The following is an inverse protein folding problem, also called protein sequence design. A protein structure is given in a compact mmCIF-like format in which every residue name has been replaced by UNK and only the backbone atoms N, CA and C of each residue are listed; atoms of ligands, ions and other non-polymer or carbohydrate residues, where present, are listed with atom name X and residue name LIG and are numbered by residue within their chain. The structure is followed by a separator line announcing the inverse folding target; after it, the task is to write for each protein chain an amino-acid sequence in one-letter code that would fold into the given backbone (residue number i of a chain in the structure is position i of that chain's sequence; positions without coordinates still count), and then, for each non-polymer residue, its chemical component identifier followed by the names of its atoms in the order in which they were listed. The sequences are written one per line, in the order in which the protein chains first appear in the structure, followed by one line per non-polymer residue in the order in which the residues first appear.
data_IF_868391692505
#
_entry.id   IF_868391692505
#
_cell.length_a   1.000
_cell.length_b   1.000
_cell.length_c   1.000
_cell.angle_alpha   90.00
_cell.angle_beta   90.00
_cell.angle_gamma   90.00
#
_symmetry.space_group_name_H-M   'P 1'
#
loop_
_entity.id
_entity.type
_entity.pdbx_description
1 polymer ?
#
# COMPACT_ATOMS: atom_id res chain seq x y z
N UNK A 1 -15.56 -26.28 -2.28
CA UNK A 1 -16.09 -24.62 -1.74
C UNK A 1 -15.44 -24.60 -0.65
N UNK A 2 -14.42 -23.68 -0.47
CA UNK A 2 -13.81 -23.44 0.77
C UNK A 2 -14.31 -21.85 0.58
N UNK A 3 -15.17 -21.50 1.42
CA UNK A 3 -15.27 -20.23 1.34
C UNK A 3 -14.45 -19.36 2.80
N UNK A 4 -13.34 -19.36 3.14
CA UNK A 4 -12.49 -18.08 2.89
C UNK A 4 -12.19 -17.14 3.08
N UNK A 5 -13.22 -16.36 3.05
CA UNK A 5 -13.70 -14.66 3.17
C UNK A 5 -13.10 -13.90 3.97
N UNK A 6 -11.66 -13.74 4.19
CA UNK A 6 -11.24 -12.99 5.00
C UNK A 6 -12.15 -11.61 4.70
N UNK A 7 -13.09 -11.06 5.96
CA UNK A 7 -13.86 -9.72 5.57
C UNK A 7 -12.44 -9.01 5.90
N UNK A 8 -11.87 -8.53 5.06
CA UNK A 8 -11.17 -7.50 5.20
C UNK A 8 -12.37 -6.19 4.60
N UNK A 9 -12.25 -4.75 5.48
CA UNK A 9 -12.66 -3.52 5.25
C UNK A 9 -12.90 -3.49 3.34
N UNK A 10 -13.62 -3.42 2.74
CA UNK A 10 -13.88 -3.32 0.81
C UNK A 10 -13.49 -1.79 0.20
N UNK A 11 -12.68 -1.96 -0.61
CA UNK A 11 -12.76 -0.88 -1.74
C UNK A 11 -14.06 -0.16 -1.12
N UNK A 12 -15.07 -0.46 -1.28
CA UNK A 12 -16.52 0.20 -1.04
C UNK A 12 -16.79 0.88 -0.37
N UNK A 13 -16.27 -0.22 0.97
CA UNK A 13 -16.01 1.50 2.18
C UNK A 13 -14.90 1.93 2.04
N UNK A 14 -13.95 2.14 1.89
CA UNK A 14 -12.84 3.04 1.51
C UNK A 14 -13.44 4.18 0.67
N UNK A 15 -14.28 4.20 -0.79
CA UNK A 15 -14.66 4.87 -2.00
C UNK A 15 -15.57 6.20 -0.76
N UNK A 16 -16.24 5.25 0.06
CA UNK A 16 -17.66 5.88 0.88
C UNK A 16 -16.36 6.56 1.96
N UNK A 17 -15.84 6.59 2.46
CA UNK A 17 -14.99 6.86 3.72
C UNK A 17 -14.38 8.12 3.38
N UNK A 18 -13.31 7.83 1.90
CA UNK A 18 -12.70 8.88 1.73
C UNK A 18 -13.43 10.52 0.75
N UNK A 19 -14.70 10.03 0.78
CA UNK A 19 -16.00 11.50 0.53
C UNK A 19 -16.03 12.15 1.20
N UNK A 20 -15.81 11.48 2.85
CA UNK A 20 -16.31 12.24 4.15
C UNK A 20 -14.83 12.91 4.78
N UNK A 21 -13.71 12.58 4.27
CA UNK A 21 -12.77 13.18 4.46
C UNK A 21 -12.38 14.47 4.06
N UNK A 22 -11.63 14.91 5.30
CA UNK A 22 -11.30 16.45 5.20
C UNK A 22 -9.81 16.79 4.33
N UNK A 23 -8.64 15.90 5.31
CA UNK A 23 -7.73 16.24 4.63
C UNK A 23 -7.10 14.58 4.81
N UNK A 24 -7.34 13.96 3.77
CA UNK A 24 -7.23 12.58 4.03
C UNK A 24 -5.56 11.89 3.34
N UNK A 25 -4.62 11.45 4.17
CA UNK A 25 -3.60 11.23 3.55
C UNK A 25 -3.78 9.48 3.77
N UNK A 26 -2.86 9.07 2.57
CA UNK A 26 -3.09 7.51 1.85
C UNK A 26 -1.51 7.12 2.21
N UNK A 27 -1.88 5.60 2.21
CA UNK A 27 -0.57 4.51 2.45
C UNK A 27 -1.26 3.54 1.12
N UNK A 28 -1.28 3.50 -0.09
CA UNK A 28 -1.20 2.30 -0.77
C UNK A 28 0.03 1.18 -0.52
N UNK A 29 -0.39 0.22 -0.23
CA UNK A 29 0.55 -0.88 -0.15
C UNK A 29 0.49 -2.10 -0.38
N UNK A 30 1.23 -2.80 -1.21
CA UNK A 30 1.77 -3.65 -2.22
C UNK A 30 2.51 -4.71 -1.61
N UNK A 31 2.06 -5.91 -1.82
CA UNK A 31 3.01 -7.13 -1.65
C UNK A 31 3.68 -7.51 -2.68
N UNK A 32 4.85 -7.43 -2.88
CA UNK A 32 6.00 -7.52 -3.72
C UNK A 32 6.01 -9.37 -4.13
N UNK A 33 5.67 -8.86 -5.43
CA UNK A 33 6.01 -10.47 -5.92
C UNK A 33 4.90 -11.71 -5.44
N UNK A 34 3.70 -11.16 -5.25
CA UNK A 34 2.37 -11.99 -4.37
C UNK A 34 2.01 -13.10 -5.32
N UNK A 35 1.87 -13.03 -6.60
CA UNK A 35 2.09 -14.36 -7.40
C UNK A 35 3.09 -15.06 -7.17
N UNK A 36 4.02 -14.40 -7.26
CA UNK A 36 4.88 -16.39 -6.87
C UNK A 36 4.79 -17.28 -5.37
N UNK A 37 4.22 -16.31 -4.23
CA UNK A 37 3.88 -16.84 -3.15
C UNK A 37 2.79 -17.26 -3.01
N UNK A 38 1.91 -17.54 -4.17
CA UNK A 38 0.89 -18.37 -4.19
C UNK A 38 1.42 -19.24 -5.06
N UNK A 39 2.19 -19.46 -6.10
CA UNK A 39 2.49 -20.24 -6.94
C UNK A 39 3.52 -21.27 -5.81
N UNK A 40 4.02 -20.98 -4.79
CA UNK A 40 5.20 -21.45 -4.11
C UNK A 40 4.52 -22.18 -2.27
N UNK A 41 3.25 -21.55 -2.29
CA UNK A 41 2.71 -21.97 -1.18
C UNK A 41 0.99 -22.21 -1.20
N UNK A 42 0.50 -22.26 -2.76
CA UNK A 42 -0.99 -22.38 -3.00
C UNK A 42 -1.92 -21.37 -3.00
N UNK A 43 -2.80 -21.54 -2.87
CA UNK A 43 -3.61 -20.16 -2.66
C UNK A 43 -4.05 -20.10 -1.55
N UNK A 44 -3.80 -21.49 -0.41
CA UNK A 44 -3.90 -21.50 0.70
C UNK A 44 -2.79 -20.25 1.49
N UNK A 45 -1.15 -20.45 1.20
CA UNK A 45 -0.52 -20.14 1.24
C UNK A 45 -0.76 -18.58 1.17
N UNK A 46 -1.32 -18.36 -0.03
CA UNK A 46 -1.60 -16.92 -0.29
C UNK A 46 -2.93 -16.03 0.47
N UNK A 47 -3.61 -16.99 0.90
CA UNK A 47 -4.46 -16.33 1.61
C UNK A 47 -4.00 -16.33 3.14
N UNK A 48 -3.29 -17.10 3.68
CA UNK A 48 -2.19 -17.10 5.10
C UNK A 48 -1.35 -15.74 4.89
N UNK A 49 -1.00 -15.83 3.97
CA UNK A 49 -0.48 -13.87 4.02
C UNK A 49 -0.96 -12.46 3.84
N UNK A 50 -1.88 -12.64 3.24
CA UNK A 50 -3.09 -11.71 3.27
C UNK A 50 -3.44 -11.56 4.66
N UNK A 51 -4.22 -12.63 5.32
CA UNK A 51 -4.64 -12.56 6.87
C UNK A 51 -3.64 -12.11 7.67
N UNK A 52 -2.52 -12.21 7.39
CA UNK A 52 -1.06 -12.31 8.29
C UNK A 52 -0.54 -10.79 8.27
N UNK A 53 -0.82 -10.33 7.05
CA UNK A 53 -0.32 -9.04 6.60
C UNK A 53 -0.98 -7.75 7.14
N UNK A 54 -2.83 -8.37 6.90
CA UNK A 54 -3.74 -7.24 7.05
C UNK A 54 -3.65 -7.10 9.31
N UNK A 55 -3.54 -8.37 9.70
CA UNK A 55 -3.58 -8.20 10.83
C UNK A 55 -1.81 -7.07 11.77
N UNK A 56 -1.09 -6.99 10.44
CA UNK A 56 0.28 -6.65 10.91
C UNK A 56 -0.31 -4.92 10.64
N UNK A 57 -1.03 -4.61 9.63
CA UNK A 57 -1.24 -3.28 9.08
C UNK A 57 -2.94 -2.84 10.39
N UNK A 58 -3.46 -3.78 10.57
CA UNK A 58 -4.53 -3.36 11.14
C UNK A 58 -4.14 -2.91 12.73
N UNK A 59 -3.12 -3.76 13.30
CA UNK A 59 -2.06 -2.91 14.62
C UNK A 59 -1.29 -2.08 14.57
N UNK A 60 -0.76 -1.61 13.40
CA UNK A 60 -0.13 -0.13 12.96
C UNK A 60 -1.34 0.63 13.15
N UNK A 61 -2.44 0.43 12.05
CA UNK A 61 -3.81 1.50 11.85
C UNK A 61 -3.75 1.78 13.42
N UNK A 62 -4.47 0.55 14.35
CA UNK A 62 -4.22 1.03 15.37
C UNK A 62 -4.13 2.02 16.98
N UNK A 63 -2.81 2.50 16.37
CA UNK A 63 -1.09 2.26 16.94
C UNK A 63 -1.35 4.23 16.25
N UNK A 64 -1.69 4.54 14.93
CA UNK A 64 -1.60 5.39 14.59
C UNK A 64 -3.05 6.37 14.42
N UNK A 65 -3.96 6.04 14.47
CA UNK A 65 -5.26 6.43 14.63
C UNK A 65 -5.28 6.28 13.04
N UNK A 66 -5.47 5.46 12.62
CA UNK A 66 -5.61 5.41 11.07
C UNK A 66 -6.57 4.36 10.29
N UNK A 67 -7.12 3.72 9.41
CA UNK A 67 -8.28 3.39 8.92
C UNK A 67 -7.33 2.25 7.68
N UNK A 68 -7.75 0.72 7.69
CA UNK A 68 -7.25 -0.33 7.17
C UNK A 68 -8.79 -0.52 5.90
N UNK A 69 -7.95 -0.56 4.67
CA UNK A 69 -8.66 -1.30 3.55
C UNK A 69 -8.31 -2.34 2.52
N UNK A 70 -8.97 -3.42 2.37
CA UNK A 70 -8.58 -3.94 1.06
C UNK A 70 -9.37 -3.15 -0.08
N UNK A 71 -7.42 -2.98 -0.87
CA UNK A 71 -8.57 -1.86 -2.10
C UNK A 71 -8.50 -3.71 -3.47
N UNK A 72 -7.84 -4.28 -4.24
CA UNK A 72 -8.00 -5.91 -4.60
C UNK A 72 -6.95 -6.53 -4.53
N UNK A 73 -6.88 -7.66 -4.85
CA UNK A 73 -5.93 -8.76 -4.81
C UNK A 73 -4.73 -8.35 -3.31
N UNK A 74 -3.42 -8.11 -3.88
CA UNK A 74 -2.15 -7.59 -2.76
C UNK A 74 -2.10 -6.76 -2.29
N UNK A 75 -3.14 -5.34 -2.44
CA UNK A 75 -3.01 -3.95 -2.39
C UNK A 75 -3.94 -3.72 -1.25
N UNK A 76 -3.73 -3.32 -0.42
CA UNK A 76 -4.16 -2.66 0.96
C UNK A 76 -3.87 -0.76 1.12
N UNK A 77 -4.76 -0.11 1.85
CA UNK A 77 -4.63 1.17 2.25
C UNK A 77 -5.00 1.51 3.74
N UNK A 78 -3.54 2.15 3.55
CA UNK A 78 -3.92 3.02 5.06
C UNK A 78 -4.53 4.46 4.90
N UNK A 79 -5.33 5.05 5.78
CA UNK A 79 -6.02 6.27 5.37
C UNK A 79 -6.05 6.82 6.94
N UNK A 80 -5.05 7.83 6.87
CA UNK A 80 -5.80 9.19 8.06
C UNK A 80 -6.34 10.15 7.65
N UNK A 81 -7.12 11.14 8.38
CA UNK A 81 -8.05 12.42 7.97
C UNK A 81 -7.59 13.02 8.87
N UNK A 82 -6.10 13.44 8.66
CA UNK A 82 -5.57 14.54 9.57
C UNK A 82 -4.86 16.26 8.79
N UNK A 83 -5.29 16.96 9.08
CA UNK A 83 -4.02 18.42 8.59
C UNK A 83 -2.80 18.03 8.27
N UNK A 84 -2.00 18.09 7.20
CA UNK A 84 -0.57 17.68 6.66
C UNK A 84 0.27 18.47 7.80
N UNK A 85 0.76 17.81 8.58
CA UNK A 85 1.94 17.82 9.56
C UNK A 85 3.61 17.22 9.11
N UNK A 86 4.37 18.14 8.84
CA UNK A 86 5.72 17.31 8.31
C UNK A 86 5.99 16.48 9.27
N UNK A 87 6.91 17.42 10.36
CA UNK A 87 7.13 16.45 11.41
C UNK A 87 6.27 14.59 11.71
N UNK A 88 4.57 15.08 11.46
CA UNK A 88 4.03 13.72 11.90
C UNK A 88 4.03 12.84 10.60
N UNK A 89 4.68 13.19 9.47
CA UNK A 89 3.85 12.61 8.31
C UNK A 89 5.57 11.37 8.22
N UNK A 90 6.71 12.80 8.60
CA UNK A 90 7.81 11.99 8.54
C UNK A 90 8.39 10.76 9.63
N UNK A 91 7.52 10.98 10.91
CA UNK A 91 7.99 10.13 11.60
C UNK A 91 6.40 8.88 11.37
N UNK A 92 5.59 9.33 10.65
CA UNK A 92 4.70 8.24 10.28
C UNK A 92 5.06 7.37 9.59
N UNK A 93 5.77 8.15 8.14
CA UNK A 93 6.62 6.81 7.25
C UNK A 93 7.82 6.26 8.19
N UNK A 94 8.77 6.80 8.65
CA UNK A 94 9.30 6.03 9.70
C UNK A 94 8.88 4.79 10.16
N UNK A 95 7.77 4.88 11.13
CA UNK A 95 7.17 4.04 11.97
C UNK A 95 6.63 2.50 11.01
N UNK A 96 6.11 3.06 9.86
CA UNK A 96 5.47 2.42 8.55
C UNK A 96 6.78 2.00 7.91
N UNK A 97 7.79 2.25 7.34
CA UNK A 97 9.00 1.72 6.95
C UNK A 97 9.74 0.37 8.04
N UNK A 98 9.76 0.57 9.37
CA UNK A 98 10.37 -0.15 10.41
C UNK A 98 9.23 -1.02 10.95
N UNK A 99 7.71 -0.64 10.53
CA UNK A 99 6.83 -1.95 10.82
C UNK A 99 6.79 -3.04 9.49
N UNK A 100 7.10 -2.23 8.66
CA UNK A 100 7.42 -3.33 7.25
C UNK A 100 8.49 -3.76 6.92
N UNK A 101 9.67 -3.28 7.59
CA UNK A 101 10.67 -4.33 7.84
C UNK A 101 10.60 -5.93 8.08
N UNK A 102 11.50 -6.83 7.44
CA UNK A 102 11.57 -8.22 7.81
C UNK A 102 10.01 -8.94 7.87
N UNK A 103 8.97 -8.26 6.96
CA UNK A 103 7.85 -9.26 7.15
C UNK A 103 7.66 -10.43 6.78
N UNK A 104 7.07 -11.40 7.71
CA UNK A 104 7.28 -12.79 7.14
C UNK A 104 6.30 -13.30 8.14
N UNK A 105 5.87 -14.98 7.63
CA UNK A 105 4.63 -15.25 8.58
C UNK A 105 5.16 -16.90 8.53
N UNK A 106 4.61 -17.54 9.25
CA UNK A 106 5.26 -18.95 9.26
C UNK A 106 3.66 -19.48 9.04
N UNK A 107 3.77 -20.33 7.44
CA UNK A 107 2.71 -21.49 6.93
C UNK A 107 3.34 -22.71 6.89
N UNK A 108 2.55 -24.27 7.38
CA UNK A 108 3.13 -24.87 6.90
C UNK A 108 4.09 -25.38 7.20
N UNK A 109 4.92 -24.91 8.56
CA UNK A 109 6.13 -25.15 9.08
C UNK A 109 7.43 -24.49 8.21
N UNK A 110 7.07 -23.77 7.30
CA UNK A 110 7.94 -23.27 6.58
C UNK A 110 8.21 -21.49 6.67
N UNK A 111 8.79 -20.60 7.10
CA UNK A 111 8.74 -19.06 6.71
C UNK A 111 8.84 -18.46 5.66
N UNK A 112 7.45 -18.17 5.00
CA UNK A 112 7.09 -17.04 4.08
C UNK A 112 8.06 -15.74 4.93
N UNK A 113 8.58 -15.01 4.00
CA UNK A 113 9.14 -13.75 3.69
C UNK A 113 8.84 -13.16 2.96
N UNK A 114 8.48 -11.84 2.67
CA UNK A 114 7.80 -11.05 1.63
C UNK A 114 8.49 -9.80 2.14
N UNK A 115 8.50 -8.77 1.29
CA UNK A 115 8.50 -7.57 1.12
C UNK A 115 7.02 -6.59 0.61
N UNK A 116 7.35 -5.17 0.55
CA UNK A 116 6.16 -4.76 0.08
C UNK A 116 6.45 -3.03 -0.52
N UNK A 117 6.35 -2.88 -1.72
CA UNK A 117 6.06 -1.48 -2.15
C UNK A 117 5.11 -0.65 -1.32
N UNK A 118 5.17 0.73 -1.50
CA UNK A 118 4.27 1.67 -0.76
C UNK A 118 4.42 3.23 -1.54
N UNK A 119 2.61 3.50 -2.45
CA UNK A 119 2.46 4.55 -2.83
C UNK A 119 1.94 5.57 -1.47
N UNK A 120 2.28 6.98 -1.53
CA UNK A 120 2.02 7.90 -0.37
C UNK A 120 1.48 9.27 -1.06
N UNK A 121 0.31 9.20 -0.70
CA UNK A 121 -0.39 10.41 -1.54
C UNK A 121 -0.97 11.47 -0.06
N UNK A 122 -0.25 12.85 0.02
CA UNK A 122 -0.47 13.79 1.04
C UNK A 122 -1.96 14.60 1.03
N UNK A 123 -1.78 14.70 -0.45
CA UNK A 123 -2.73 15.65 -1.24
C UNK A 123 -3.89 15.42 -1.02
N UNK A 124 -4.96 16.69 -0.78
CA UNK A 124 -6.53 16.42 -0.52
C UNK A 124 -7.31 16.08 -1.91
N UNK A 125 -6.81 16.39 -3.13
CA UNK A 125 -7.41 15.79 -4.19
C UNK A 125 -7.02 15.03 -4.94
N UNK A 126 -7.12 13.99 -5.41
CA UNK A 126 -7.22 12.37 -6.41
C UNK A 126 -6.06 11.70 -5.21
N UNK A 127 -6.32 12.10 -4.00
CA UNK A 127 -5.52 11.09 -3.67
C UNK A 127 -5.44 9.56 -3.71
N UNK A 128 -5.81 8.96 -3.90
CA UNK A 128 -5.95 7.61 -4.41
C UNK A 128 -5.07 7.42 -5.97
N UNK A 129 -5.45 8.17 -6.93
CA UNK A 129 -4.85 8.60 -8.07
C UNK A 129 -3.35 8.67 -7.91
N UNK A 130 -2.85 10.07 -7.10
CA UNK A 130 -1.51 10.27 -6.63
C UNK A 130 -0.83 9.06 -5.84
N UNK A 131 -1.35 8.49 -4.84
CA UNK A 131 -0.68 7.22 -4.15
C UNK A 131 -0.37 6.24 -5.50
N UNK A 132 -1.70 6.07 -6.10
CA UNK A 132 -1.88 4.66 -7.11
C UNK A 132 0.00 4.96 -8.28
N UNK A 133 0.19 5.99 -8.65
CA UNK A 133 1.29 6.66 -9.47
C UNK A 133 2.68 7.01 -8.60
N UNK A 134 2.31 7.18 -7.35
CA UNK A 134 3.36 7.08 -6.43
C UNK A 134 3.89 5.40 -6.76
N UNK A 135 3.09 4.69 -6.16
CA UNK A 135 3.36 3.06 -6.16
C UNK A 135 3.95 2.62 -7.39
N UNK A 136 3.48 3.24 -8.13
CA UNK A 136 4.12 2.47 -9.99
C UNK A 136 5.79 2.87 -9.93
N UNK A 137 6.11 4.24 -9.37
CA UNK A 137 7.30 4.59 -8.99
C UNK A 137 8.02 3.80 -8.10
N UNK A 138 7.40 3.47 -6.74
CA UNK A 138 8.07 2.67 -5.68
C UNK A 138 8.72 1.02 -6.52
N UNK A 139 7.74 0.77 -7.42
CA UNK A 139 7.45 -0.52 -7.96
C UNK A 139 8.75 -0.52 -9.23
N UNK A 140 8.84 0.35 -10.32
CA UNK A 140 9.92 0.33 -10.96
C UNK A 140 11.41 0.58 -10.54
N UNK A 141 11.31 1.56 -9.65
CA UNK A 141 12.25 1.82 -8.57
C UNK A 141 12.99 0.87 -7.50
N UNK A 142 12.19 0.05 -7.41
CA UNK A 142 11.88 -1.37 -6.69
C UNK A 142 12.44 -0.41 -4.93
N UNK A 143 11.91 0.70 -4.71
CA UNK A 143 12.51 0.80 -3.58
C UNK A 143 10.98 0.54 -2.45
N UNK A 144 10.67 1.28 -1.00
CA UNK A 144 10.21 0.76 0.04
C UNK A 144 8.75 1.46 -0.34
N UNK A 145 9.14 2.78 -0.64
CA UNK A 145 7.86 3.79 -1.19
C UNK A 145 8.43 5.11 -1.67
N UNK A 146 7.55 5.68 -2.28
CA UNK A 146 7.57 6.91 -2.80
C UNK A 146 6.40 7.91 -2.26
N UNK A 147 6.53 9.00 -2.44
CA UNK A 147 5.57 9.96 -1.92
C UNK A 147 5.59 10.59 -3.57
N UNK A 148 4.03 11.07 -3.51
CA UNK A 148 3.97 11.65 -4.97
C UNK A 148 4.46 12.88 -5.16
N UNK A 149 4.73 13.91 -4.14
CA UNK A 149 5.42 15.40 -3.99
C UNK A 149 6.66 14.90 -4.34
N UNK A 150 8.12 13.75 -4.21
CA UNK A 150 8.75 13.51 -4.31
C UNK A 150 8.89 13.27 -5.75
N UNK A 151 7.65 12.32 -6.43
CA UNK A 151 7.27 12.22 -7.81
C UNK A 151 7.00 13.25 -8.77
N UNK A 152 6.45 14.04 -8.18
CA UNK A 152 6.37 15.96 -8.83
C UNK A 152 7.47 16.24 -9.37
N UNK A 153 8.25 16.05 -8.57
CA UNK A 153 9.95 16.67 -8.58
C UNK A 153 10.51 15.85 -9.49
N UNK A 154 10.83 14.29 -9.50
CA UNK A 154 10.96 13.61 -10.32
C UNK A 154 10.61 13.62 -11.46
N UNK A 155 9.38 14.25 -11.86
CA UNK A 155 8.56 14.23 -13.13
C UNK A 155 9.19 15.73 -13.87
N UNK A 156 9.35 16.50 -12.85
CA UNK A 156 9.58 18.21 -13.44
C UNK A 156 11.13 17.63 -14.04
N UNK A 157 11.76 17.06 -13.80
CA UNK A 157 12.89 16.85 -14.07
C UNK A 157 12.74 16.01 -15.09
N UNK A 158 12.21 14.72 -15.98
CA UNK A 158 11.75 14.08 -16.83
C UNK A 158 10.67 14.33 -17.55
N UNK A 159 10.89 15.47 -19.16
CA UNK A 159 9.72 15.78 -19.56
C UNK A 159 8.71 14.63 -20.00
N UNK A 160 7.57 15.02 -20.07
CA UNK A 160 6.42 14.47 -20.57
C UNK A 160 6.31 13.09 -20.78
N UNK A 161 6.74 12.72 -21.77
CA UNK A 161 6.80 11.83 -23.05
C UNK A 161 7.42 10.60 -22.41
N UNK A 162 7.95 10.59 -21.33
CA UNK A 162 8.76 9.53 -20.25
C UNK A 162 7.31 9.01 -19.90
N UNK A 163 6.48 9.69 -19.35
CA UNK A 163 5.36 9.33 -18.26
C UNK A 163 4.13 8.36 -19.12
N UNK A 164 4.04 8.78 -20.32
CA UNK A 164 3.09 8.59 -21.46
C UNK A 164 2.64 6.99 -21.94
N UNK A 165 4.59 7.14 -21.72
CA UNK A 165 5.08 5.48 -21.90
C UNK A 165 5.10 4.88 -21.31
N UNK A 166 5.33 5.00 -19.73
CA UNK A 166 5.21 3.84 -18.66
C UNK A 166 3.59 3.81 -17.88
N UNK A 167 2.82 4.55 -18.46
CA UNK A 167 1.89 4.62 -18.43
C UNK A 167 0.70 3.30 -19.34
N UNK A 168 1.30 3.08 -20.56
CA UNK A 168 0.87 2.56 -21.71
C UNK A 168 1.30 1.26 -21.37
N UNK A 169 2.25 0.73 -20.89
CA UNK A 169 3.08 -0.56 -20.82
C UNK A 169 2.79 -1.36 -19.69
N UNK A 170 1.59 -0.97 -18.56
CA UNK A 170 1.70 -1.75 -17.70
C UNK A 170 -0.35 -2.06 -17.60
N UNK A 171 -0.73 -2.13 -18.68
CA UNK A 171 -1.90 -2.85 -18.77
C UNK A 171 -1.26 -3.92 -19.99
#
# INVERSE_FOLDING_TARGET
MIENVNHFPSRDMFEARILTCKSPKLFLIDIKQFQSIVLGYGDEGGCHVLSSFFTTLSSFAAAHEMEVFHLCDDTFILLIDIPFELTKMENLIGALSSAMENLSTTYAHQTITYTVHIGISFDHFDALEKAQKALLVAKAENQLFVTYSEFANVLMNENEEAIETMMKTAI
#
